data_IF_770546432182
#
_entry.id   IF_770546432182
#
_cell.length_a   1.000
_cell.length_b   1.000
_cell.length_c   1.000
_cell.angle_alpha   90.00
_cell.angle_beta   90.00
_cell.angle_gamma   90.00
#
_symmetry.space_group_name_H-M   'P 1'
#
loop_
_entity.id
_entity.type
_entity.pdbx_description
1 polymer ?
#
# COMPACT_ATOMS: atom_id res chain seq x y z
N UNK A 1 3.81 11.41 -18.79
CA UNK A 1 5.42 11.44 -17.69
C UNK A 1 6.36 10.76 -18.32
N UNK A 2 7.84 10.46 -18.44
CA UNK A 2 8.63 9.73 -18.85
C UNK A 2 8.74 8.84 -17.92
N UNK A 3 8.71 7.23 -18.28
CA UNK A 3 8.81 5.79 -17.49
C UNK A 3 9.59 6.07 -16.63
N UNK A 4 9.75 5.97 -15.09
CA UNK A 4 11.09 5.92 -14.44
C UNK A 4 11.65 4.03 -14.68
N UNK A 5 12.48 3.90 -14.18
CA UNK A 5 13.36 2.31 -14.20
C UNK A 5 13.47 2.21 -13.31
N UNK A 6 13.83 1.09 -12.49
CA UNK A 6 14.61 1.13 -10.99
C UNK A 6 15.90 0.15 -11.97
N UNK A 7 17.41 0.06 -11.42
CA UNK A 7 18.65 0.00 -11.48
C UNK A 7 18.24 -1.87 -12.17
N UNK A 8 17.82 -2.50 -11.52
CA UNK A 8 17.12 -3.72 -11.96
C UNK A 8 16.41 -3.82 -13.34
N UNK A 9 15.49 -3.10 -13.69
CA UNK A 9 15.03 -3.13 -15.04
C UNK A 9 15.71 -2.29 -16.09
N UNK A 10 17.02 -2.09 -15.88
CA UNK A 10 17.76 -0.91 -16.94
C UNK A 10 17.62 -2.04 -18.66
N UNK A 11 18.07 -3.35 -18.47
CA UNK A 11 17.27 -3.73 -20.01
C UNK A 11 16.12 -3.79 -20.55
N UNK A 12 14.46 -3.75 -19.49
CA UNK A 12 14.16 -2.99 -19.72
C UNK A 12 13.90 -1.57 -20.75
N UNK A 13 13.98 -1.08 -19.74
CA UNK A 13 14.33 1.13 -20.42
C UNK A 13 15.31 0.94 -21.61
N UNK A 14 16.43 0.09 -21.89
CA UNK A 14 17.01 -0.11 -23.23
C UNK A 14 16.32 -0.15 -24.69
N UNK A 15 15.40 -1.50 -24.00
CA UNK A 15 14.35 -2.40 -25.35
C UNK A 15 13.21 -1.41 -25.55
N UNK A 16 12.68 -0.43 -24.81
CA UNK A 16 11.53 0.82 -24.59
C UNK A 16 12.24 1.68 -25.64
N UNK A 17 13.17 2.38 -25.31
CA UNK A 17 14.10 3.09 -25.95
C UNK A 17 14.00 2.63 -27.34
N UNK A 18 14.60 1.46 -27.63
CA UNK A 18 14.39 1.29 -28.88
C UNK A 18 13.12 1.23 -29.40
N UNK A 19 12.35 0.71 -29.06
CA UNK A 19 11.12 0.80 -29.64
C UNK A 19 10.61 2.06 -29.92
N UNK A 20 11.18 3.12 -29.43
CA UNK A 20 10.63 4.41 -29.37
C UNK A 20 11.39 5.30 -30.28
N UNK A 21 12.21 4.66 -30.50
CA UNK A 21 13.18 5.22 -31.83
C UNK A 21 12.85 4.80 -33.02
N UNK A 22 12.60 3.15 -33.03
CA UNK A 22 11.61 3.10 -34.38
C UNK A 22 10.47 3.41 -34.26
N UNK A 23 9.59 3.74 -33.75
CA UNK A 23 8.49 4.19 -34.08
C UNK A 23 8.49 6.00 -34.90
N UNK A 24 9.42 6.40 -33.98
CA UNK A 24 9.52 7.28 -34.47
C UNK A 24 10.73 8.00 -35.67
N UNK A 25 11.03 6.88 -36.27
CA UNK A 25 11.64 6.27 -37.57
C UNK A 25 10.49 6.42 -38.24
N UNK A 26 9.51 5.53 -37.95
CA UNK A 26 8.22 4.85 -38.89
C UNK A 26 7.45 6.05 -39.51
N UNK A 27 7.24 6.95 -38.71
CA UNK A 27 6.35 8.11 -38.76
C UNK A 27 6.87 9.20 -39.90
N UNK A 28 8.04 9.21 -39.45
CA UNK A 28 9.12 10.47 -40.69
C UNK A 28 9.84 9.39 -41.85
N UNK A 29 9.59 7.93 -42.29
CA UNK A 29 9.86 7.21 -43.18
C UNK A 29 8.61 6.49 -43.90
N UNK A 30 8.53 6.50 -45.14
CA UNK A 30 7.80 5.37 -45.97
C UNK A 30 7.57 4.10 -45.71
N UNK A 31 9.03 3.48 -44.77
CA UNK A 31 9.39 2.33 -44.56
C UNK A 31 8.37 1.43 -43.58
N UNK A 32 7.52 0.59 -43.55
CA UNK A 32 7.01 -0.08 -42.73
C UNK A 32 7.85 -1.14 -42.44
N UNK A 33 7.95 -0.62 -40.69
CA UNK A 33 8.83 -1.02 -39.55
C UNK A 33 7.01 -1.85 -38.15
N UNK A 34 6.50 -2.52 -38.99
CA UNK A 34 5.43 -2.64 -37.57
C UNK A 34 5.76 -3.74 -37.06
N UNK A 35 6.72 -5.13 -37.81
CA UNK A 35 6.43 -6.31 -37.29
C UNK A 35 7.61 -6.17 -36.89
N UNK A 36 8.83 -5.15 -37.07
CA UNK A 36 10.10 -5.41 -36.40
C UNK A 36 9.45 -4.54 -34.49
N UNK A 37 8.66 -3.73 -34.37
CA UNK A 37 8.00 -3.21 -33.45
C UNK A 37 7.69 -3.94 -32.45
N UNK A 38 6.78 -4.68 -33.30
CA UNK A 38 5.93 -5.86 -32.36
C UNK A 38 6.45 -7.24 -31.94
N UNK A 39 7.39 -7.51 -32.52
CA UNK A 39 8.45 -8.44 -32.60
C UNK A 39 9.19 -7.71 -31.13
N UNK A 40 9.58 -6.57 -31.02
CA UNK A 40 10.72 -6.20 -30.02
C UNK A 40 9.44 -5.92 -28.81
N UNK A 41 7.95 -5.36 -28.75
CA UNK A 41 6.98 -5.58 -28.14
C UNK A 41 6.70 -6.53 -26.85
N UNK A 42 6.66 -7.80 -27.95
CA UNK A 42 6.69 -8.98 -27.48
C UNK A 42 7.81 -9.78 -26.90
N UNK A 43 9.04 -9.22 -27.32
CA UNK A 43 10.49 -9.90 -26.37
C UNK A 43 9.94 -8.88 -25.06
N UNK A 44 10.15 -7.44 -25.21
CA UNK A 44 9.74 -6.67 -23.86
C UNK A 44 8.71 -6.93 -23.25
N UNK A 45 7.49 -7.44 -23.07
CA UNK A 45 6.95 -8.16 -22.42
C UNK A 45 7.30 -9.12 -21.62
N UNK A 46 7.75 -10.62 -22.11
CA UNK A 46 8.94 -11.50 -21.97
C UNK A 46 9.71 -11.40 -21.24
N UNK A 47 10.55 -10.62 -21.17
CA UNK A 47 11.81 -9.46 -20.50
C UNK A 47 10.87 -9.09 -19.38
N UNK A 48 10.00 -8.39 -19.18
CA UNK A 48 9.81 -7.65 -17.66
C UNK A 48 9.36 -8.66 -17.19
N UNK A 49 8.02 -9.93 -17.60
CA UNK A 49 7.74 -11.27 -17.20
C UNK A 49 8.73 -12.13 -16.46
N UNK A 50 9.80 -12.63 -16.80
CA UNK A 50 11.13 -13.11 -16.49
C UNK A 50 11.56 -12.33 -15.59
N UNK A 51 11.88 -10.91 -15.31
CA UNK A 51 12.40 -10.09 -14.78
C UNK A 51 11.69 -9.93 -13.46
N UNK A 52 10.37 -9.63 -13.01
CA UNK A 52 9.37 -9.53 -12.45
C UNK A 52 8.99 -10.67 -11.90
N UNK A 53 9.08 -12.06 -12.32
CA UNK A 53 9.33 -13.33 -11.55
C UNK A 53 10.06 -13.64 -10.38
N UNK A 54 11.17 -13.26 -10.39
CA UNK A 54 12.53 -13.54 -9.93
C UNK A 54 12.95 -12.26 -9.27
N UNK A 55 12.03 -11.36 -8.93
CA UNK A 55 12.36 -10.44 -7.63
C UNK A 55 12.97 -10.53 -6.74
N UNK A 56 14.04 -10.03 -6.08
CA UNK A 56 14.27 -10.16 -4.05
C UNK A 56 13.45 -9.42 -3.59
N UNK A 57 12.89 -9.52 -2.15
CA UNK A 57 12.69 -8.75 -1.11
C UNK A 57 13.36 -7.42 -1.42
N UNK A 58 14.39 -7.10 -1.63
CA UNK A 58 14.50 -5.70 -1.79
C UNK A 58 14.33 -5.10 -3.24
N UNK A 59 14.35 -6.11 -4.35
CA UNK A 59 13.89 -5.43 -5.52
C UNK A 59 12.21 -5.00 -5.32
N UNK A 60 11.57 -6.20 -4.60
CA UNK A 60 10.26 -6.02 -4.40
C UNK A 60 9.77 -4.65 -3.54
N UNK A 61 10.78 -3.95 -2.24
CA UNK A 61 11.11 -3.10 -1.62
C UNK A 61 11.07 -2.11 -2.54
N UNK A 62 11.96 -2.07 -3.46
CA UNK A 62 11.99 -0.84 -4.65
C UNK A 62 11.01 -0.76 -5.42
N UNK A 63 10.40 -1.11 -5.83
CA UNK A 63 9.04 -1.36 -6.90
C UNK A 63 8.01 -0.67 -5.54
N UNK A 64 8.11 -1.35 -4.23
CA UNK A 64 7.05 -0.44 -3.35
C UNK A 64 7.18 1.17 -3.37
N UNK A 65 8.22 1.11 -3.28
CA UNK A 65 8.69 2.54 -3.22
C UNK A 65 8.58 3.35 -4.40
N UNK A 66 8.00 3.06 -5.27
CA UNK A 66 8.15 3.14 -7.06
C UNK A 66 7.44 4.95 -7.43
N UNK A 67 8.07 5.61 -7.90
CA UNK A 67 7.73 7.46 -7.51
C UNK A 67 6.44 7.54 -8.34
N UNK A 68 6.37 6.55 -9.49
CA UNK A 68 5.39 6.90 -10.42
C UNK A 68 4.25 5.51 -9.92
N UNK A 69 4.44 4.70 -8.63
CA UNK A 69 3.38 4.20 -8.11
C UNK A 69 2.26 4.64 -7.43
N UNK A 70 0.88 4.74 -7.93
CA UNK A 70 -0.36 4.82 -7.40
C UNK A 70 -0.87 4.98 -5.85
N UNK A 71 -1.27 6.29 -5.83
CA UNK A 71 -1.18 6.77 -4.30
C UNK A 71 -2.89 6.63 -3.69
N UNK A 72 -2.94 7.08 -2.50
CA UNK A 72 -4.18 6.84 -2.37
C UNK A 72 -5.16 7.72 -2.64
N UNK A 73 -4.84 8.74 -3.37
CA UNK A 73 -5.93 9.95 -3.94
C UNK A 73 -6.13 9.20 -5.28
N UNK A 74 -4.75 8.69 -6.16
CA UNK A 74 -5.09 8.51 -7.56
C UNK A 74 -6.24 6.97 -7.87
N UNK A 75 -6.21 5.84 -6.63
CA UNK A 75 -6.89 5.08 -6.15
C UNK A 75 -8.28 5.39 -5.99
N UNK A 76 -8.72 6.33 -5.50
CA UNK A 76 -9.58 7.46 -5.25
C UNK A 76 -10.49 7.85 -6.01
N UNK A 77 -9.86 8.43 -6.99
CA UNK A 77 -10.49 9.06 -8.45
C UNK A 77 -10.78 7.91 -9.31
N UNK A 78 -10.05 6.60 -9.30
CA UNK A 78 -10.53 5.76 -10.31
C UNK A 78 -11.32 5.00 -9.87
N UNK A 79 -11.53 4.94 -8.59
CA UNK A 79 -12.56 3.47 -7.97
C UNK A 79 -13.71 4.02 -7.06
N UNK A 80 -14.00 5.19 -6.70
CA UNK A 80 -15.05 5.83 -5.67
C UNK A 80 -15.50 7.13 -6.53
N UNK A 81 -16.75 7.29 -5.83
CA UNK A 81 -17.12 8.44 -6.62
C UNK A 81 -17.59 9.47 -5.35
N UNK A 82 -18.02 10.65 -5.26
CA UNK A 82 -18.44 11.50 -4.48
C UNK A 82 -17.56 11.91 -3.15
N UNK A 83 -16.41 11.92 -3.35
CA UNK A 83 -15.52 12.23 -2.39
C UNK A 83 -15.21 13.26 -1.78
N UNK A 84 -15.48 13.10 0.00
CA UNK A 84 -15.50 14.70 0.19
C UNK A 84 -14.76 14.63 1.26
N UNK A 85 -13.64 14.95 1.71
CA UNK A 85 -12.24 14.93 2.36
C UNK A 85 -13.27 15.79 3.80
N UNK A 86 -12.72 15.18 4.94
CA UNK A 86 -13.07 15.80 6.16
C UNK A 86 -11.79 15.48 6.91
N UNK A 87 -11.33 16.85 6.81
CA UNK A 87 -10.20 17.93 7.07
C UNK A 87 -10.02 18.04 9.02
N UNK A 88 -8.91 17.66 9.47
CA UNK A 88 -8.09 18.22 11.22
C UNK A 88 -8.93 16.99 12.40
N UNK A 89 -7.86 16.51 13.40
CA UNK A 89 -8.41 16.24 14.24
C UNK A 89 -9.40 16.70 15.19
N UNK A 90 -9.88 17.86 15.35
CA UNK A 90 -10.70 18.65 16.20
C UNK A 90 -9.97 18.43 17.83
N UNK A 91 -8.90 18.65 17.74
CA UNK A 91 -7.84 18.88 19.21
C UNK A 91 -6.67 19.68 18.89
N UNK A 92 -5.93 19.45 17.70
CA UNK A 92 -4.69 20.63 17.30
C UNK A 92 -4.42 20.78 15.77
N UNK A 93 -4.67 19.82 14.66
CA UNK A 93 -4.53 20.67 13.17
C UNK A 93 -4.82 19.45 12.71
N UNK A 94 -4.57 20.13 11.23
CA UNK A 94 -5.10 18.70 10.21
C UNK A 94 -3.28 17.97 9.74
N UNK A 95 -3.38 17.15 9.29
CA UNK A 95 -2.06 16.46 8.90
C UNK A 95 -2.50 16.08 7.41
N UNK A 96 -1.77 15.97 6.57
CA UNK A 96 -2.01 15.86 4.99
C UNK A 96 -1.32 14.79 4.66
N UNK A 97 -0.27 14.32 5.44
CA UNK A 97 0.17 12.77 5.03
C UNK A 97 -1.24 11.94 5.40
N UNK A 98 -1.88 12.14 6.10
CA UNK A 98 -3.52 10.92 6.14
C UNK A 98 -4.75 11.74 5.12
N UNK A 99 -5.07 11.62 4.23
CA UNK A 99 -6.67 11.47 3.68
C UNK A 99 -7.58 11.16 4.28
N UNK A 100 -8.45 11.30 4.38
CA UNK A 100 -9.70 10.43 4.72
C UNK A 100 -11.24 11.10 4.28
N UNK A 101 -12.25 10.64 4.30
CA UNK A 101 -13.70 11.52 3.75
C UNK A 101 -14.36 10.24 3.54
N UNK A 102 -15.92 10.63 3.53
CA UNK A 102 -16.82 9.59 2.78
C UNK A 102 -16.78 9.88 0.98
N UNK A 103 -16.67 8.86 1.07
CA UNK A 103 -17.08 8.55 -0.77
C UNK A 103 -18.10 7.48 -1.32
N UNK A 104 -18.57 7.15 -2.14
CA UNK A 104 -19.33 5.93 -2.94
C UNK A 104 -18.44 5.28 -3.47
N UNK A 105 -19.02 3.77 -3.13
CA UNK A 105 -18.17 2.49 -3.67
C UNK A 105 -19.26 1.87 -4.18
N UNK A 106 -19.53 1.76 -5.56
CA UNK A 106 -20.61 1.00 -5.96
C UNK A 106 -21.69 1.32 -6.01
N UNK A 107 -21.55 2.70 -5.49
CA UNK A 107 -23.04 3.52 -5.21
C UNK A 107 -23.51 3.26 -3.74
N UNK A 108 -22.74 2.41 -2.83
CA UNK A 108 -22.86 2.33 -1.70
C UNK A 108 -21.67 3.17 -0.77
N UNK A 109 -22.70 4.40 0.30
CA UNK A 109 -21.60 5.01 1.66
C UNK A 109 -20.62 4.44 1.72
N UNK A 110 -19.20 4.75 1.88
CA UNK A 110 -18.02 4.33 2.55
C UNK A 110 -17.44 5.41 3.06
N UNK A 111 -16.85 5.27 4.73
CA UNK A 111 -15.65 6.04 4.62
C UNK A 111 -14.07 5.13 4.14
N UNK A 112 -13.09 6.33 3.64
CA UNK A 112 -11.82 5.98 2.82
C UNK A 112 -11.16 6.71 3.90
N UNK A 113 -10.00 6.00 4.44
CA UNK A 113 -8.91 6.57 4.87
C UNK A 113 -7.52 6.31 4.44
N UNK A 114 -6.64 6.53 4.24
CA UNK A 114 -5.17 6.20 3.75
C UNK A 114 -3.89 7.23 3.65
N UNK A 115 -2.86 6.86 3.39
CA UNK A 115 -1.92 7.36 3.51
C UNK A 115 -1.70 8.19 2.24
N UNK A 116 -1.20 9.29 2.12
CA UNK A 116 -0.93 10.34 1.12
C UNK A 116 0.75 10.58 0.56
N UNK A 117 1.24 10.51 0.40
CA UNK A 117 2.82 10.56 -0.37
C UNK A 117 2.55 11.28 -1.42
N UNK A 118 4.02 12.74 -1.66
CA UNK A 118 3.78 13.87 -2.87
C UNK A 118 4.75 12.75 -3.63
N UNK A 119 4.33 13.63 -5.00
CA UNK A 119 4.58 13.33 -6.27
C UNK A 119 6.32 14.24 -6.27
N UNK A 120 6.15 15.49 -6.17
CA UNK A 120 7.08 16.52 -6.54
C UNK A 120 7.69 17.12 -5.01
N UNK A 121 9.02 17.91 -4.96
CA UNK A 121 9.46 17.85 -3.36
C UNK A 121 8.34 19.15 -2.78
N UNK A 122 7.68 20.00 -3.73
CA UNK A 122 6.54 20.33 -2.70
C UNK A 122 5.25 19.91 -1.91
N UNK A 123 5.23 18.93 -2.90
CA UNK A 123 3.74 18.01 -2.53
C UNK A 123 4.29 16.80 -1.67
N UNK A 124 5.66 16.21 -1.75
CA UNK A 124 6.30 15.38 -0.53
C UNK A 124 6.25 16.40 0.68
N UNK A 125 7.09 17.62 0.81
CA UNK A 125 7.01 18.39 1.67
C UNK A 125 5.70 18.59 2.53
N UNK A 126 4.59 18.84 1.86
CA UNK A 126 3.07 19.02 2.03
C UNK A 126 2.41 18.17 3.01
N UNK A 127 3.06 16.43 2.26
CA UNK A 127 2.58 15.33 2.66
C UNK A 127 3.40 14.87 3.60
N UNK A 128 4.50 15.61 4.26
CA UNK A 128 5.43 14.84 5.37
C UNK A 128 6.07 13.77 4.24
N UNK A 129 6.41 13.69 3.59
CA UNK A 129 6.95 12.25 2.80
C UNK A 129 6.01 11.06 3.02
N UNK A 130 4.77 10.90 3.39
CA UNK A 130 3.90 10.13 3.64
C UNK A 130 3.60 9.63 5.43
N UNK A 131 4.52 10.58 5.90
CA UNK A 131 4.95 10.10 7.78
C UNK A 131 3.76 10.94 8.36
N UNK A 132 2.49 10.45 8.86
CA UNK A 132 1.74 10.88 9.53
C UNK A 132 2.32 11.52 10.64
N UNK A 133 1.65 12.47 11.73
CA UNK A 133 1.79 12.93 12.74
C UNK A 133 0.95 12.71 13.91
N UNK A 134 0.48 12.52 14.97
CA UNK A 134 -0.55 12.16 15.95
C UNK A 134 -1.51 12.81 15.25
N UNK A 135 -1.85 13.90 14.85
CA UNK A 135 -3.22 14.81 14.53
C UNK A 135 -3.67 13.93 13.23
N UNK A 136 -2.49 13.30 12.35
CA UNK A 136 -3.35 12.27 11.16
C UNK A 136 -4.01 11.17 12.11
N UNK A 137 -3.08 10.29 12.59
CA UNK A 137 -4.33 9.22 13.49
C UNK A 137 -5.33 9.54 14.31
N UNK A 138 -5.08 10.41 14.73
CA UNK A 138 -6.39 11.23 15.44
C UNK A 138 -7.93 11.69 14.73
N UNK A 139 -6.72 12.01 13.68
CA UNK A 139 -7.97 12.10 12.30
C UNK A 139 -8.73 11.15 11.81
N UNK A 140 -7.75 9.98 11.77
CA UNK A 140 -8.48 8.66 11.55
C UNK A 140 -9.44 8.11 12.37
N UNK A 141 -8.95 8.09 13.45
CA UNK A 141 -9.61 7.71 15.10
C UNK A 141 -11.34 8.29 14.63
N UNK A 142 -11.31 9.42 14.70
CA UNK A 142 -12.61 10.69 14.48
C UNK A 142 -13.28 9.95 13.11
N UNK A 143 -12.70 10.00 12.06
CA UNK A 143 -13.07 9.34 10.55
C UNK A 143 -13.78 7.84 11.20
N UNK A 144 -13.04 7.08 11.42
CA UNK A 144 -13.45 5.39 11.97
C UNK A 144 -14.93 5.45 13.14
N UNK A 145 -14.55 6.36 13.70
CA UNK A 145 -15.95 6.73 14.82
C UNK A 145 -16.85 7.30 14.10
N UNK A 146 -16.84 8.34 12.96
CA UNK A 146 -18.01 8.70 11.84
C UNK A 146 -18.59 7.70 11.88
N UNK A 147 -17.87 6.58 10.86
CA UNK A 147 -18.29 5.48 10.25
C UNK A 147 -19.01 4.87 11.02
N UNK A 148 -18.95 3.83 12.22
CA UNK A 148 -19.38 3.48 12.98
C UNK A 148 -20.58 3.95 13.65
N UNK A 149 -20.80 5.49 13.57
CA UNK A 149 -21.94 6.25 14.24
C UNK A 149 -23.13 5.98 13.18
N UNK A 150 -22.42 6.09 11.83
CA UNK A 150 -23.42 5.88 10.78
C UNK A 150 -23.71 4.57 9.63
N UNK A 151 -23.08 3.01 10.66
CA UNK A 151 -23.16 2.19 9.96
C UNK A 151 -22.31 2.03 8.46
N UNK A 152 -20.88 2.75 8.20
CA UNK A 152 -20.51 2.55 7.56
C UNK A 152 -19.43 1.91 7.24
N UNK A 153 -19.06 1.41 6.53
CA UNK A 153 -17.86 0.35 6.10
C UNK A 153 -16.40 1.36 5.87
N UNK A 154 -15.54 0.74 6.55
CA UNK A 154 -14.27 1.36 6.44
C UNK A 154 -13.22 0.91 5.42
N UNK A 155 -12.35 1.31 4.74
CA UNK A 155 -11.70 1.05 3.80
C UNK A 155 -10.21 2.07 4.02
N UNK A 156 -9.66 0.91 4.28
CA UNK A 156 -8.12 1.81 4.32
C UNK A 156 -6.89 1.32 3.75
N UNK A 157 -5.93 2.86 3.15
CA UNK A 157 -5.15 2.06 2.08
C UNK A 157 -4.03 2.58 2.83
N UNK A 158 -2.92 2.00 3.19
CA UNK A 158 -1.83 1.62 3.34
C UNK A 158 -0.48 1.86 2.89
N UNK A 159 0.31 3.36 2.81
CA UNK A 159 1.40 3.39 2.33
C UNK A 159 1.95 4.57 2.51
N UNK A 160 2.83 4.10 3.90
CA UNK A 160 4.24 5.04 4.40
C UNK A 160 5.17 4.21 4.65
N UNK A 161 6.12 4.98 5.07
CA UNK A 161 7.78 4.86 5.88
C UNK A 161 7.58 4.16 7.13
N UNK A 162 6.54 5.08 7.74
CA UNK A 162 6.52 4.82 9.25
C UNK A 162 5.69 6.25 9.90
N UNK A 163 5.49 6.01 11.08
CA UNK A 163 5.03 7.59 11.71
C UNK A 163 5.91 8.27 11.98
N UNK A 164 5.66 9.93 11.96
CA UNK A 164 6.79 10.58 11.80
C UNK A 164 7.94 10.79 13.21
N UNK A 165 9.21 10.94 13.34
CA UNK A 165 9.41 10.27 14.55
C UNK A 165 9.94 11.49 14.72
N UNK A 166 9.19 12.99 14.81
CA UNK A 166 9.95 13.97 15.21
C UNK A 166 9.82 14.80 16.63
N UNK A 167 10.56 15.60 17.29
CA UNK A 167 10.32 15.91 18.92
C UNK A 167 8.60 16.28 18.65
N UNK A 168 8.13 17.25 18.19
CA UNK A 168 6.94 18.03 18.45
C UNK A 168 5.98 16.65 18.23
N UNK A 169 6.29 15.30 17.15
CA UNK A 169 5.24 14.54 17.26
C UNK A 169 5.47 13.32 18.79
N UNK A 170 6.31 13.43 19.15
CA UNK A 170 6.82 12.89 20.53
C UNK A 170 5.32 13.52 21.35
N UNK A 171 5.80 14.83 21.73
CA UNK A 171 4.97 15.78 22.62
C UNK A 171 3.58 16.15 22.49
N UNK A 172 3.12 15.64 20.92
CA UNK A 172 2.00 15.72 20.94
C UNK A 172 1.24 14.50 21.05
N UNK A 173 1.62 12.93 21.56
CA UNK A 173 1.36 12.02 21.98
C UNK A 173 1.56 10.70 20.51
N UNK A 174 2.45 10.86 19.97
CA UNK A 174 2.73 10.32 18.57
C UNK A 174 2.02 8.71 18.96
N UNK A 175 2.54 7.94 20.18
CA UNK A 175 2.61 6.42 19.94
C UNK A 175 1.30 6.53 21.20
N UNK A 176 0.78 6.93 21.82
CA UNK A 176 -1.04 7.50 22.64
C UNK A 176 -1.77 7.23 20.96
N UNK A 177 -1.72 8.19 20.13
CA UNK A 177 -2.54 7.82 19.04
C UNK A 177 -2.48 7.03 18.25
N UNK A 178 -1.30 6.34 18.20
CA UNK A 178 -1.24 4.84 17.20
C UNK A 178 -1.64 3.85 18.33
N UNK A 179 -1.69 3.74 19.04
CA UNK A 179 -2.12 2.77 20.27
C UNK A 179 -3.82 2.77 20.27
N UNK A 180 -4.34 3.88 20.33
CA UNK A 180 -5.31 3.86 20.49
C UNK A 180 -6.11 4.01 19.20
N UNK A 181 -5.91 4.16 18.37
CA UNK A 181 -6.33 3.79 16.66
C UNK A 181 -5.96 1.80 16.96
N UNK A 182 -4.90 0.86 17.52
CA UNK A 182 -4.88 -0.15 17.40
C UNK A 182 -6.18 -0.60 18.21
N UNK A 183 -6.97 -0.44 19.28
CA UNK A 183 -7.59 -0.79 20.07
C UNK A 183 -9.19 -0.30 19.75
N UNK A 184 -9.80 0.94 18.96
CA UNK A 184 -10.69 1.44 18.49
C UNK A 184 -10.64 0.67 17.13
N UNK A 185 -10.11 -0.16 16.38
CA UNK A 185 -10.19 -0.83 15.06
C UNK A 185 -10.61 -2.26 15.71
N UNK A 186 -9.94 -2.40 16.38
CA UNK A 186 -10.15 -4.01 16.75
C UNK A 186 -11.84 -4.43 17.04
N UNK A 187 -12.52 -3.01 17.76
CA UNK A 187 -13.74 -3.11 18.63
C UNK A 187 -14.77 -2.57 17.59
N UNK A 188 -14.28 -2.02 16.36
CA UNK A 188 -15.38 -1.24 15.28
C UNK A 188 -16.04 -1.85 15.11
N UNK A 189 -17.56 -1.58 15.18
CA UNK A 189 -18.68 -2.34 14.88
C UNK A 189 -18.99 -2.29 13.20
N UNK A 190 -18.23 -2.23 12.63
CA UNK A 190 -18.76 -2.01 11.47
C UNK A 190 -17.81 -2.47 10.20
N UNK A 191 -18.11 -2.92 9.44
CA UNK A 191 -16.50 -3.91 8.48
C UNK A 191 -15.34 -2.74 8.05
N UNK A 192 -14.19 -3.32 8.69
CA UNK A 192 -12.69 -2.81 8.00
C UNK A 192 -11.78 -3.29 7.27
N UNK A 193 -11.75 -2.97 5.75
CA UNK A 193 -11.10 -3.55 4.65
C UNK A 193 -9.64 -2.72 4.91
N UNK A 194 -8.76 -3.36 5.21
CA UNK A 194 -7.09 -2.90 4.68
C UNK A 194 -6.84 -3.15 3.71
N UNK A 195 -5.88 -1.99 3.11
CA UNK A 195 -5.09 -2.93 1.87
C UNK A 195 -3.94 -2.05 1.74
N UNK A 196 -2.65 -2.40 1.94
CA UNK A 196 -1.12 -1.89 1.93
C UNK A 196 -1.06 -2.18 0.10
N UNK A 197 -1.05 -1.04 -0.06
CA UNK A 197 -0.87 -0.25 -1.65
C UNK A 197 0.59 -0.21 -1.76
N UNK A 198 1.33 -0.08 -1.24
CA UNK A 198 3.08 0.69 -1.21
C UNK A 198 3.98 0.03 -0.36
N UNK A 199 4.06 1.24 0.22
CA UNK A 199 4.97 0.89 1.76
C UNK A 199 4.09 0.47 3.05
N UNK A 200 3.82 -0.37 3.76
CA UNK A 200 3.20 -0.67 5.59
C UNK A 200 4.67 0.07 6.21
N UNK A 201 4.88 0.66 6.67
CA UNK A 201 5.66 1.06 7.71
C UNK A 201 5.48 0.85 9.45
N UNK A 202 6.12 -0.16 9.72
CA UNK A 202 5.69 -0.39 11.47
C UNK A 202 4.82 0.70 12.29
N UNK A 203 4.59 0.95 13.35
CA UNK A 203 3.42 1.44 13.70
C UNK A 203 2.30 2.39 13.03
N UNK A 204 3.30 3.11 12.02
CA UNK A 204 2.86 4.26 11.32
C UNK A 204 1.72 3.41 10.04
N UNK A 205 2.45 2.59 9.77
CA UNK A 205 1.01 1.01 9.17
C UNK A 205 -0.17 0.80 9.90
N UNK A 206 0.07 0.21 11.19
CA UNK A 206 -0.74 -0.48 11.90
C UNK A 206 -1.29 0.55 12.54
N UNK A 207 -1.17 1.69 12.22
CA UNK A 207 -2.65 2.55 13.32
C UNK A 207 -3.10 2.88 12.10
N UNK A 208 -3.72 2.28 11.28
CA UNK A 208 -4.69 2.35 10.34
C UNK A 208 -5.07 0.74 9.41
N UNK A 209 -4.33 -0.06 10.45
CA UNK A 209 -4.33 -1.32 9.35
C UNK A 209 -4.94 -2.89 10.28
N UNK A 210 -5.66 -2.63 11.19
CA UNK A 210 -6.53 -3.36 12.28
C UNK A 210 -7.72 -3.57 11.48
N UNK A 211 -8.27 -5.31 10.96
CA UNK A 211 -9.29 -4.73 10.30
C UNK A 211 -9.45 -6.57 10.35
N UNK A 212 -11.19 -6.33 9.35
CA UNK A 212 -11.57 -7.45 8.98
C UNK A 212 -11.04 -8.61 8.29
N UNK A 213 -10.50 -8.15 6.88
CA UNK A 213 -9.44 -8.50 6.12
C UNK A 213 -7.83 -7.56 5.63
N UNK A 214 -6.71 -7.92 5.75
CA UNK A 214 -6.03 -7.52 5.29
C UNK A 214 -5.48 -7.61 3.89
N UNK A 215 -5.70 -7.17 2.80
CA UNK A 215 -5.02 -7.28 1.69
C UNK A 215 -4.00 -6.64 1.50
N UNK A 216 -2.92 -6.94 -0.01
CA UNK A 216 -1.85 -6.51 0.04
C UNK A 216 -1.98 -6.54 -1.59
N UNK A 217 -1.29 -5.57 -2.44
CA UNK A 217 -1.01 -5.15 -3.67
C UNK A 217 0.58 -6.08 -3.82
N UNK A 218 0.57 -7.03 -4.99
CA UNK A 218 1.58 -7.98 -5.26
C UNK A 218 3.03 -7.41 -5.16
N UNK A 219 3.34 -6.48 -5.53
CA UNK A 219 5.00 -5.93 -5.08
C UNK A 219 4.49 -4.91 -3.96
N UNK A 220 3.60 -4.90 -2.51
CA UNK A 220 3.81 -4.22 -1.90
C UNK A 220 4.11 -4.57 -0.60
N UNK A 221 5.26 -3.74 0.50
CA UNK A 221 5.69 -4.31 1.68
C UNK A 221 5.18 -3.99 2.81
N UNK A 222 5.22 -4.99 3.87
CA UNK A 222 4.82 -4.76 5.36
C UNK A 222 5.84 -5.15 6.34
N UNK A 223 6.08 -4.20 7.35
CA UNK A 223 7.17 -4.23 7.84
C UNK A 223 7.16 -3.49 9.13
N UNK A 224 8.10 -3.87 10.03
CA UNK A 224 8.14 -3.48 11.69
C UNK A 224 9.39 -2.24 11.50
N UNK A 225 9.79 -2.46 10.49
CA UNK A 225 11.09 -1.44 10.24
C UNK A 225 11.73 -1.45 8.31
N UNK A 226 12.43 -0.24 7.89
CA UNK A 226 12.35 -0.32 6.59
C UNK A 226 13.96 -1.49 7.09
N UNK A 227 14.39 -2.16 5.68
CA UNK A 227 15.67 -2.76 5.60
C UNK A 227 16.64 -2.23 5.91
N UNK A 228 16.89 -1.12 5.54
CA UNK A 228 17.85 -0.05 5.53
C UNK A 228 18.31 0.21 6.83
N UNK A 229 16.65 0.40 8.00
CA UNK A 229 16.82 0.90 9.33
C UNK A 229 17.42 -0.73 10.04
N UNK A 230 16.94 -1.57 9.96
CA UNK A 230 17.10 -2.76 10.23
C UNK A 230 18.60 -3.30 10.03
N UNK A 231 19.41 -2.80 8.46
CA UNK A 231 20.29 -3.30 8.46
C UNK A 231 21.41 -2.73 9.16
N UNK A 232 20.83 -1.07 9.17
CA UNK A 232 21.83 -0.24 10.22
C UNK A 232 21.70 -0.44 11.98
N UNK A 233 20.98 -0.87 12.18
CA UNK A 233 21.11 -1.38 13.86
C UNK A 233 21.23 -2.85 13.77
N UNK A 234 21.42 -3.76 12.69
CA UNK A 234 21.76 -5.21 13.09
C UNK A 234 23.39 -5.25 12.64
N UNK A 235 23.88 -4.55 11.58
CA UNK A 235 25.16 -4.40 10.60
C UNK A 235 25.67 -3.08 11.14
N UNK A 236 25.24 -2.37 11.37
CA UNK A 236 25.91 -1.10 11.46
C UNK A 236 26.19 -0.38 10.22
N UNK A 237 25.84 -0.92 9.22
CA UNK A 237 25.99 -0.72 7.90
C UNK A 237 24.33 -1.10 6.72
N UNK A 238 23.96 0.43 6.14
CA UNK A 238 23.25 0.21 5.38
C UNK A 238 23.18 -0.72 3.80
N UNK A 239 24.31 -0.82 3.73
CA UNK A 239 24.70 -1.36 2.65
C UNK A 239 23.85 -3.05 2.79
N UNK A 240 23.93 -3.50 3.61
CA UNK A 240 23.00 -4.75 4.15
C UNK A 240 21.91 -4.44 4.10
N UNK A 241 21.17 -3.76 3.65
CA UNK A 241 19.78 -3.47 3.13
C UNK A 241 18.89 -4.77 2.66
N UNK A 242 19.70 -5.58 1.48
CA UNK A 242 19.16 -6.28 0.60
C UNK A 242 19.19 -7.77 1.82
N UNK A 243 20.11 -7.97 2.24
CA UNK A 243 19.63 -8.97 3.67
C UNK A 243 19.15 -8.86 4.73
N UNK A 244 18.99 -7.73 4.95
CA UNK A 244 17.56 -7.45 5.77
C UNK A 244 16.66 -7.51 4.95
N UNK A 245 16.21 -7.21 4.00
CA UNK A 245 14.74 -7.56 3.27
C UNK A 245 14.44 -8.78 2.69
N UNK A 246 15.64 -9.75 2.94
CA UNK A 246 15.36 -10.86 2.93
C UNK A 246 14.93 -12.00 4.11
N UNK A 247 15.56 -11.42 5.07
CA UNK A 247 15.55 -12.40 6.62
C UNK A 247 14.28 -11.81 7.09
N UNK A 248 13.84 -10.90 7.03
CA UNK A 248 12.39 -9.23 7.23
C UNK A 248 11.14 -10.41 6.80
N UNK A 249 11.42 -10.75 5.60
CA UNK A 249 10.10 -11.48 4.81
C UNK A 249 8.35 -10.88 4.89
N UNK A 250 9.41 -9.70 4.11
CA UNK A 250 8.52 -7.85 4.14
C UNK A 250 7.49 -8.38 2.65
N UNK A 251 7.52 -9.22 2.03
CA UNK A 251 6.67 -9.58 0.69
C UNK A 251 5.66 -9.59 1.11
N UNK A 252 4.18 -10.08 -0.01
CA UNK A 252 2.86 -10.24 0.01
C UNK A 252 3.02 -11.88 0.51
N UNK A 253 3.87 -12.45 -0.51
CA UNK A 253 3.79 -13.75 -0.65
C UNK A 253 4.07 -14.44 0.98
N UNK A 254 5.04 -14.07 1.45
CA UNK A 254 6.02 -14.23 2.34
C UNK A 254 4.85 -14.16 3.41
N UNK A 255 4.32 -13.06 3.72
CA UNK A 255 3.16 -12.71 4.62
C UNK A 255 2.11 -13.29 4.69
N UNK A 256 1.49 -13.78 3.15
CA UNK A 256 0.75 -14.48 3.52
C UNK A 256 0.59 -16.05 3.80
N UNK A 257 1.88 -16.36 3.73
CA UNK A 257 2.30 -18.25 3.94
C UNK A 257 2.45 -17.94 5.82
N UNK A 258 2.76 -16.70 6.67
CA UNK A 258 3.15 -16.68 7.56
C UNK A 258 1.68 -16.78 8.69
N UNK A 259 0.44 -16.11 7.40
CA UNK A 259 -1.40 -16.30 7.86
C UNK A 259 -1.28 -14.66 8.11
N UNK A 260 -0.25 -13.32 7.70
CA UNK A 260 -0.59 -12.05 7.96
C UNK A 260 -1.48 -11.71 7.09
N UNK A 261 -2.07 -12.11 6.28
CA UNK A 261 -2.01 -11.33 5.02
C UNK A 261 -3.27 -12.67 4.10
N UNK A 262 -4.53 -11.85 3.84
CA UNK A 262 -5.64 -12.74 3.86
C UNK A 262 -5.82 -12.90 2.31
N UNK A 263 -5.09 -11.86 1.05
CA UNK A 263 -5.38 -11.79 -0.15
C UNK A 263 -4.20 -11.11 -0.82
N UNK A 264 -3.71 -11.49 -1.94
CA UNK A 264 -2.36 -10.60 -2.77
C UNK A 264 -3.26 -10.27 -3.75
N UNK A 265 -3.05 -9.46 -4.38
CA UNK A 265 -3.67 -8.38 -5.36
C UNK A 265 -2.75 -8.30 -6.37
N UNK A 266 -3.48 -8.81 -7.64
CA UNK A 266 -2.03 -9.05 -8.63
C UNK A 266 -1.92 -7.56 -9.41
N UNK A 267 -0.98 -7.18 -9.33
CA UNK A 267 -0.79 -6.12 -9.86
C UNK A 267 -0.25 -5.95 -12.08
N UNK A 268 -0.76 -4.86 -12.36
CA UNK A 268 0.03 -5.38 -13.85
C UNK A 268 1.25 -5.49 -14.06
N UNK A 269 1.64 -6.22 -15.74
CA UNK A 269 2.96 -6.60 -16.10
C UNK A 269 4.09 -5.33 -15.81
N UNK A 270 5.33 -5.39 -15.31
CA UNK A 270 5.91 -4.54 -14.61
C UNK A 270 5.51 -3.85 -13.33
N UNK A 271 4.65 -3.83 -12.18
CA UNK A 271 3.70 -3.23 -11.56
C UNK A 271 2.67 -2.24 -11.60
N UNK A 272 2.30 -1.82 -10.83
CA UNK A 272 0.80 -1.15 -10.54
C UNK A 272 1.23 0.43 -11.43
N UNK A 273 2.43 0.57 -11.23
CA UNK A 273 2.83 2.27 -12.06
C UNK A 273 2.66 2.24 -13.32
N UNK A 274 2.58 0.81 -14.22
CA UNK A 274 2.80 0.91 -15.26
C UNK A 274 1.16 0.95 -15.61
N UNK A 275 -0.01 0.56 -15.71
CA UNK A 275 -1.23 0.49 -15.37
C UNK A 275 -1.94 0.94 -14.57
N UNK A 276 -2.26 2.10 -14.48
CA UNK A 276 -3.37 2.59 -13.22
C UNK A 276 -4.58 2.01 -13.25
N UNK A 277 -4.96 2.21 -14.48
CA UNK A 277 -6.42 1.56 -14.26
C UNK A 277 -6.95 0.13 -14.57
N UNK A 278 -6.22 -0.78 -15.37
CA UNK A 278 -5.83 -2.10 -14.65
C UNK A 278 -5.76 -2.68 -13.26
N UNK A 279 -4.88 -2.14 -12.69
CA UNK A 279 -4.42 -1.96 -10.78
C UNK A 279 -5.67 -1.29 -10.23
N UNK A 280 -6.16 -0.57 -10.49
CA UNK A 280 -7.62 -0.18 -10.11
C UNK A 280 -8.69 -1.13 -10.40
N UNK A 281 -8.46 -1.41 -11.27
CA UNK A 281 -9.97 -2.32 -11.66
C UNK A 281 -9.43 -3.82 -11.03
N UNK A 282 -8.29 -4.28 -10.61
CA UNK A 282 -7.92 -5.15 -9.72
C UNK A 282 -8.43 -5.04 -8.35
N UNK A 283 -7.71 -3.78 -7.89
CA UNK A 283 -8.20 -3.52 -6.33
C UNK A 283 -9.70 -3.39 -6.35
N UNK A 284 -10.61 -2.48 -7.38
CA UNK A 284 -11.50 -2.53 -6.77
C UNK A 284 -12.43 -3.92 -6.75
N UNK A 285 -12.28 -4.93 -7.42
CA UNK A 285 -12.78 -6.42 -7.58
C UNK A 285 -12.61 -6.84 -6.28
N UNK A 286 -11.09 -6.72 -5.94
CA UNK A 286 -10.99 -7.41 -4.24
C UNK A 286 -11.24 -6.58 -3.28
N UNK A 287 -11.46 -5.30 -3.27
CA UNK A 287 -12.12 -4.53 -2.31
C UNK A 287 -14.17 -4.92 -2.53
N UNK A 288 -14.52 -4.93 -3.00
CA UNK A 288 -16.09 -5.68 -3.82
C UNK A 288 -16.11 -6.78 -3.19
N UNK A 289 -15.46 -8.00 -3.59
CA UNK A 289 -15.45 -9.49 -3.01
C UNK A 289 -15.26 -9.37 -1.35
N UNK A 290 -14.33 -8.48 -0.65
CA UNK A 290 -14.12 -8.44 0.61
C UNK A 290 -15.59 -7.82 1.19
N UNK A 291 -15.98 -6.88 1.01
CA UNK A 291 -16.82 -5.93 1.30
C UNK A 291 -18.57 -7.25 1.15
N UNK A 292 -18.81 -7.54 -0.12
CA UNK A 292 -19.69 -8.73 0.01
C UNK A 292 -19.73 -9.58 0.83
N UNK A 293 -18.42 -9.96 1.45
CA UNK A 293 -18.21 -11.10 2.63
C UNK A 293 -18.56 -10.52 3.74
N UNK A 294 -18.19 -9.50 4.04
CA UNK A 294 -17.81 -8.66 5.70
C UNK A 294 -19.90 -8.12 5.56
N UNK A 295 -20.07 -7.74 4.29
CA UNK A 295 -21.51 -7.00 4.61
C UNK A 295 -22.78 -8.41 5.09
N UNK A 296 -22.35 -9.65 5.02
CA UNK A 296 -22.90 -10.52 5.44
C UNK A 296 -23.08 -11.18 6.75
N UNK A 297 -22.08 -10.61 7.65
CA UNK A 297 -22.07 -11.39 9.01
C UNK A 297 -22.91 -10.02 9.72
N UNK A 298 -23.30 -10.57 10.65
CA UNK A 298 -24.01 -9.78 11.87
C UNK A 298 -22.75 -8.83 12.55
N UNK A 299 -22.99 -8.20 13.10
CA UNK A 299 -21.88 -7.05 13.98
C UNK A 299 -21.58 -8.23 14.87
N UNK A 300 -21.81 -9.12 15.31
CA UNK A 300 -21.51 -9.81 16.53
C UNK A 300 -20.68 -10.95 16.07
N UNK A 301 -21.10 -11.90 15.08
CA UNK A 301 -19.91 -12.78 14.01
C UNK A 301 -19.01 -11.85 13.43
N UNK A 302 -18.71 -10.40 13.06
CA UNK A 302 -17.76 -9.82 12.53
C UNK A 302 -17.09 -9.47 13.92
N UNK A 303 -17.32 -8.77 15.15
CA UNK A 303 -16.54 -8.91 16.12
C UNK A 303 -15.25 -10.28 16.64
N UNK A 304 -15.95 -11.29 16.80
CA UNK A 304 -15.92 -12.39 16.75
C UNK A 304 -14.84 -12.71 16.02
N UNK A 305 -15.22 -13.12 14.89
CA UNK A 305 -13.91 -13.16 13.44
C UNK A 305 -12.77 -12.15 13.72
N UNK A 306 -12.55 -11.05 13.90
CA UNK A 306 -12.05 -10.71 14.00
C UNK A 306 -10.88 -10.42 15.32
N UNK A 307 -11.89 -10.54 16.15
CA UNK A 307 -10.66 -10.59 17.89
C UNK A 307 -10.39 -12.47 17.40
N UNK A 308 -10.67 -13.27 16.61
CA UNK A 308 -9.85 -14.77 16.91
C UNK A 308 -9.24 -14.78 15.88
N UNK A 309 -9.11 -13.83 14.37
CA UNK A 309 -8.20 -13.50 13.50
C UNK A 309 -6.84 -12.60 14.29
N UNK A 310 -7.16 -11.89 14.88
CA UNK A 310 -5.84 -10.89 15.48
C UNK A 310 -5.29 -12.43 16.64
N UNK A 311 -6.09 -12.95 17.50
CA UNK A 311 -5.13 -13.84 18.52
C UNK A 311 -4.93 -15.17 17.63
N UNK A 312 -5.10 -15.20 16.08
CA UNK A 312 -4.38 -16.36 15.46
C UNK A 312 -2.81 -16.17 15.44
N UNK A 313 -2.30 -14.73 15.67
CA UNK A 313 -1.36 -14.71 14.61
C UNK A 313 0.06 -15.13 16.00
N UNK A 314 0.83 -15.61 15.32
CA UNK A 314 2.09 -15.73 15.97
C UNK A 314 2.10 -17.29 16.04
N UNK A 315 1.43 -18.80 15.25
CA UNK A 315 1.64 -19.78 15.13
C UNK A 315 3.00 -20.13 15.19
N UNK A 316 3.26 -21.00 16.26
CA UNK A 316 4.83 -21.33 16.69
C UNK A 316 4.75 -23.12 17.01
N UNK A 317 5.76 -24.00 16.64
CA UNK A 317 5.81 -25.36 17.04
C UNK A 317 7.05 -25.26 18.38
N UNK A 318 6.00 -25.75 19.26
CA UNK A 318 6.98 -25.99 20.42
C UNK A 318 7.74 -27.34 19.72
N UNK A 319 9.63 -27.64 19.94
CA UNK A 319 10.07 -28.85 19.83
C UNK A 319 10.65 -29.11 21.64
N UNK A 320 9.74 -29.98 21.16
CA UNK A 320 10.10 -30.89 23.00
C UNK A 320 11.46 -31.11 23.30
N UNK A 321 11.86 -30.18 24.24
CA UNK A 321 13.71 -30.21 24.68
C UNK A 321 13.50 -31.98 25.32
N UNK A 322 14.19 -32.61 24.51
CA UNK A 322 14.19 -34.23 24.93
C UNK A 322 15.78 -34.22 25.96
#
# INVERSE_FOLDING_TARGET
MKTSFLDFEQSIADLEAKIEELRFVQDDSAVDISEDIERLEKKGAQLTKDIYAKLTPWQVSQVARHPQRPYTLDYLSLIFTDFEELHGDRAFADDHAIVGGLARFNGQPVMVIGHQKGRDTKEKIYRNFGMPRPEGYRKALRLMKLAEKFGLPVMTFVDTPGAYPGIDAEERGQSEAIGRNLYVMAELKVPVIVTIIGEGGSGGALAIAVGDVLQMLQYSTYSVISPEGCASILWKSADKAPEAAETMGITAQRLKTLGLVDKIISEPLGGAHRDYAAMAHNLKKALQDALKQLSALSTEELLATRYERLMSYGRFKEQAVN
#
